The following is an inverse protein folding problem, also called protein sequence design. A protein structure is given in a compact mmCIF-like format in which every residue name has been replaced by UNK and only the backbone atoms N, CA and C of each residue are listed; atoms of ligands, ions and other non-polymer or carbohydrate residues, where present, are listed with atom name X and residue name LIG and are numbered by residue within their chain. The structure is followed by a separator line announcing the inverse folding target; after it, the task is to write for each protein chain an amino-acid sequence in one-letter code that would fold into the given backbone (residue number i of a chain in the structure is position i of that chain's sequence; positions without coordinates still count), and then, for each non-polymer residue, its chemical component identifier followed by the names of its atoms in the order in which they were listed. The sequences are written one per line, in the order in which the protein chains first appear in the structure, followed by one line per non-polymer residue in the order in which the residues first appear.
data_IF_062679739573
#
_entry.id   IF_062679739573
#
_cell.length_a   1.000
_cell.length_b   1.000
_cell.length_c   1.000
_cell.angle_alpha   90.00
_cell.angle_beta   90.00
_cell.angle_gamma   90.00
#
_symmetry.space_group_name_H-M   'P 1'
#
loop_
_entity.id
_entity.type
_entity.pdbx_description
1 polymer ?
#
# COMPACT_ATOMS: atom_id res chain seq x y z
N UNK A 1 -15.92 2.32 -23.57
CA UNK A 1 -14.81 2.69 -23.15
C UNK A 1 -14.09 3.02 -21.76
N UNK A 2 -15.10 2.58 -20.60
CA UNK A 2 -14.69 2.63 -19.63
C UNK A 2 -13.62 1.38 -19.13
N UNK A 3 -13.43 0.41 -19.66
CA UNK A 3 -12.69 -0.49 -18.99
C UNK A 3 -11.43 0.08 -19.26
N UNK A 4 -11.06 0.68 -21.06
CA UNK A 4 -9.59 1.21 -20.87
C UNK A 4 -9.42 2.32 -20.40
N UNK A 5 -10.41 2.95 -19.62
CA UNK A 5 -9.76 4.12 -18.42
C UNK A 5 -9.40 3.40 -17.30
N UNK A 6 -10.13 2.52 -16.57
CA UNK A 6 -9.90 1.85 -15.89
C UNK A 6 -8.63 1.06 -15.63
N UNK A 7 -8.51 0.32 -16.98
CA UNK A 7 -7.17 -0.11 -17.24
C UNK A 7 -5.97 0.71 -17.23
N UNK A 8 -6.00 1.82 -17.79
CA UNK A 8 -5.08 3.41 -17.38
C UNK A 8 -5.12 3.62 -16.06
N UNK A 9 -6.11 3.79 -15.65
CA UNK A 9 -5.73 4.24 -13.96
C UNK A 9 -5.30 2.96 -13.18
N UNK A 10 -5.65 2.24 -13.31
CA UNK A 10 -4.93 0.76 -12.85
C UNK A 10 -3.10 0.64 -12.46
N UNK A 11 -3.24 1.10 -13.95
CA UNK A 11 -1.78 0.47 -14.45
C UNK A 11 -0.92 1.89 -14.59
N UNK A 12 -1.22 2.96 -14.53
CA UNK A 12 -0.84 4.49 -14.23
C UNK A 12 -0.47 4.85 -12.86
N UNK A 13 -1.37 4.04 -11.65
CA UNK A 13 -0.91 4.35 -10.39
C UNK A 13 0.04 3.46 -10.28
N UNK A 14 -0.04 1.91 -10.85
CA UNK A 14 1.32 1.21 -10.34
C UNK A 14 2.77 2.14 -10.94
N UNK A 15 2.55 2.23 -11.92
CA UNK A 15 4.00 2.81 -12.63
C UNK A 15 4.42 4.29 -12.00
N UNK A 16 3.27 5.07 -11.36
CA UNK A 16 4.04 6.16 -10.67
C UNK A 16 4.59 5.75 -9.12
N UNK A 17 3.80 4.30 -8.40
CA UNK A 17 4.52 4.24 -7.17
C UNK A 17 5.82 3.80 -7.95
N UNK A 18 6.06 3.06 -9.09
CA UNK A 18 7.49 2.63 -9.43
C UNK A 18 8.58 3.68 -9.67
N UNK A 19 8.15 4.72 -9.52
CA UNK A 19 9.19 6.19 -10.08
C UNK A 19 9.67 6.72 -9.19
N UNK A 20 9.01 6.51 -7.71
CA UNK A 20 9.54 7.08 -6.11
C UNK A 20 10.27 6.11 -6.09
N UNK A 21 11.47 6.83 -5.67
CA UNK A 21 13.00 5.92 -4.92
C UNK A 21 12.28 5.48 -3.64
N UNK A 22 11.66 4.62 -3.07
CA UNK A 22 11.20 3.87 -1.78
C UNK A 22 12.08 3.08 -1.23
N UNK A 23 12.63 4.08 -0.24
CA UNK A 23 13.70 3.46 0.52
C UNK A 23 13.09 2.26 1.62
N UNK A 24 14.13 2.19 2.22
CA UNK A 24 14.18 0.94 3.40
C UNK A 24 13.22 1.97 4.54
N UNK A 25 13.77 2.86 4.82
CA UNK A 25 13.29 3.81 5.87
C UNK A 25 11.57 4.30 5.90
N UNK A 26 11.12 4.34 4.22
CA UNK A 26 9.53 4.74 3.71
C UNK A 26 8.74 3.18 4.31
N UNK A 27 9.52 2.41 4.18
CA UNK A 27 8.98 0.77 4.24
C UNK A 27 8.48 0.55 5.68
N UNK A 28 10.06 0.70 6.37
CA UNK A 28 9.90 0.55 7.95
C UNK A 28 8.79 1.77 8.60
N UNK A 29 8.67 2.91 8.08
CA UNK A 29 8.21 3.70 8.80
C UNK A 29 6.28 3.75 8.35
N UNK A 30 5.97 3.05 6.99
CA UNK A 30 4.82 2.46 6.92
C UNK A 30 4.20 0.99 7.58
N UNK A 31 5.16 0.31 7.70
CA UNK A 31 4.97 -1.21 8.85
C UNK A 31 4.75 -0.41 10.31
N UNK A 32 5.48 0.11 10.58
CA UNK A 32 4.76 1.13 11.82
C UNK A 32 4.06 1.73 12.17
N UNK A 33 3.13 2.05 11.14
CA UNK A 33 1.92 3.06 10.85
C UNK A 33 0.31 1.77 10.75
N UNK A 34 0.78 0.59 9.48
CA UNK A 34 0.36 -0.31 9.70
C UNK A 34 -0.19 -1.09 10.88
N UNK A 35 1.16 -1.40 11.68
CA UNK A 35 1.15 -2.52 12.84
C UNK A 35 -0.03 -1.77 14.09
N UNK A 36 -0.08 -0.67 13.71
CA UNK A 36 -1.33 0.40 15.03
C UNK A 36 -2.55 -0.16 14.36
N UNK A 37 -3.09 -1.36 13.52
CA UNK A 37 -4.43 -1.42 13.12
C UNK A 37 -4.65 -3.05 13.29
N UNK A 38 -5.52 -3.89 13.82
CA UNK A 38 -5.94 -4.79 14.43
C UNK A 38 -5.95 -5.69 13.04
N UNK A 39 -6.69 -5.03 12.28
CA UNK A 39 -6.39 -6.01 10.43
C UNK A 39 -5.23 -6.21 10.20
N UNK A 40 -4.58 -5.49 10.38
CA UNK A 40 -3.23 -5.76 9.75
C UNK A 40 -2.21 -7.02 10.64
N UNK A 41 -2.37 -6.68 11.94
CA UNK A 41 -1.80 -7.16 13.21
C UNK A 41 -2.07 -9.11 12.44
N UNK A 42 -3.94 -9.01 12.32
CA UNK A 42 -3.74 -10.15 12.07
C UNK A 42 -3.15 -11.31 10.63
N UNK A 43 -3.00 -10.15 9.71
CA UNK A 43 -2.16 -10.56 8.74
C UNK A 43 -0.37 -10.90 9.42
N UNK A 44 -0.05 -10.47 9.70
CA UNK A 44 1.36 -10.74 10.62
C UNK A 44 1.58 -11.65 11.69
N UNK A 45 0.01 -12.01 12.26
CA UNK A 45 0.05 -13.31 12.49
C UNK A 45 -0.11 -14.73 12.05
N UNK A 46 -0.67 -14.03 10.33
CA UNK A 46 -0.66 -15.39 9.70
C UNK A 46 0.96 -15.62 9.30
N UNK A 47 1.38 -17.18 9.26
CA UNK A 47 2.65 -17.39 8.14
C UNK A 47 3.15 -17.12 7.36
N UNK A 48 1.87 -17.25 6.32
CA UNK A 48 2.00 -17.12 5.03
C UNK A 48 1.69 -15.80 4.12
N UNK A 49 0.92 -14.71 5.40
CA UNK A 49 1.21 -13.34 4.79
C UNK A 49 2.49 -12.26 5.55
N UNK A 50 2.78 -13.09 6.57
CA UNK A 50 4.13 -12.44 7.26
C UNK A 50 5.13 -13.04 6.36
N UNK A 51 5.15 -13.79 5.70
CA UNK A 51 6.59 -14.56 4.76
C UNK A 51 6.26 -13.29 3.90
N UNK A 52 5.05 -12.81 3.17
CA UNK A 52 5.11 -12.09 2.34
C UNK A 52 5.21 -10.64 2.51
N UNK A 53 4.72 -10.13 3.49
CA UNK A 53 5.06 -8.64 4.30
C UNK A 53 6.66 -8.60 4.19
N UNK A 54 7.63 -9.45 4.84
CA UNK A 54 8.57 -9.56 5.01
C UNK A 54 9.29 -9.44 4.20
N UNK A 55 9.22 -10.51 3.03
CA UNK A 55 10.71 -10.93 2.01
C UNK A 55 10.13 -10.93 0.69
N UNK A 56 8.60 -10.74 0.36
CA UNK A 56 8.34 -10.40 -0.70
C UNK A 56 8.57 -8.43 -1.71
N UNK A 57 9.55 -8.84 -2.22
CA UNK A 57 10.11 -7.33 -2.67
C UNK A 57 8.84 -6.39 -3.61
N UNK A 58 8.12 -6.69 -3.66
CA UNK A 58 7.09 -5.99 -4.64
C UNK A 58 5.84 -5.79 -3.11
N UNK A 59 5.49 -6.92 -2.35
CA UNK A 59 4.63 -6.39 -1.25
C UNK A 59 5.25 -5.10 -0.62
N UNK A 60 6.62 -5.08 -0.34
CA UNK A 60 7.33 -4.33 0.32
C UNK A 60 7.57 -2.83 -0.02
N UNK A 61 7.74 -3.32 -1.50
CA UNK A 61 7.58 -1.95 -2.61
C UNK A 61 6.23 -0.99 -2.63
N UNK A 62 5.15 -2.14 -2.50
CA UNK A 62 3.40 -1.26 -2.29
C UNK A 62 3.59 -1.14 -1.11
N UNK A 63 3.84 -0.98 -0.25
CA UNK A 63 3.77 -1.31 1.60
C UNK A 63 5.14 0.35 1.22
N UNK A 64 5.91 0.56 0.84
CA UNK A 64 6.34 1.68 1.19
C UNK A 64 6.35 2.92 0.12
N UNK A 65 5.39 2.18 -0.56
CA UNK A 65 4.87 3.54 -1.69
C UNK A 65 3.20 4.11 -1.04
N UNK A 66 2.78 3.47 0.41
CA UNK A 66 1.73 4.32 0.90
C UNK A 66 2.40 5.67 1.40
N UNK A 67 1.47 6.80 0.91
CA UNK A 67 2.08 8.27 0.98
C UNK A 67 0.64 8.66 1.88
N UNK A 68 1.25 8.56 3.49
CA UNK A 68 0.63 8.75 4.40
C UNK A 68 0.12 10.61 4.97
N UNK A 69 1.11 11.06 4.37
CA UNK A 69 0.58 12.45 4.14
C UNK A 69 -0.32 12.70 2.78
N UNK A 70 -1.30 12.09 2.50
CA UNK A 70 -2.30 11.66 1.46
C UNK A 70 -2.87 11.15 2.46
N UNK A 71 -3.82 12.13 3.34
CA UNK A 71 -5.16 12.06 4.50
C UNK A 71 -6.27 11.72 3.03
N UNK A 72 -6.40 10.48 3.73
CA UNK A 72 -7.43 9.41 3.31
C UNK A 72 -8.87 10.36 2.48
N UNK A 73 -8.58 10.76 1.14
CA UNK A 73 -9.53 11.90 0.87
C UNK A 73 -10.74 10.45 0.53
N UNK A 74 -10.85 8.85 0.77
CA UNK A 74 -11.81 8.06 0.96
C UNK A 74 -12.61 8.24 2.11
N UNK A 75 -12.28 8.40 3.21
CA UNK A 75 -13.40 8.83 4.36
C UNK A 75 -14.37 9.58 3.93
N UNK A 76 -14.49 10.35 2.80
CA UNK A 76 -15.59 11.33 2.90
C UNK A 76 -16.17 10.32 1.47
N UNK A 77 -16.12 9.96 0.81
CA UNK A 77 -17.12 9.38 0.17
C UNK A 77 -17.92 8.03 0.30
N UNK A 78 -18.07 7.68 1.78
CA UNK A 78 -19.35 6.89 2.32
C UNK A 78 -20.09 7.57 2.80
N UNK A 79 -20.39 8.92 2.87
CA UNK A 79 -21.44 9.78 3.15
C UNK A 79 -22.04 10.63 2.37
N UNK A 80 -22.44 10.12 1.17
CA UNK A 80 -23.49 10.68 0.67
C UNK A 80 -24.32 9.68 -0.47
#
# INVERSE_FOLDING_TARGET
MDAVLDLIRSVSTVIFFSFKDITEEDIENNLESLKHNEWFQDFLHDEKYNKLILNNTNVRRVIGSIDTNKHITLCHLNRM
#
